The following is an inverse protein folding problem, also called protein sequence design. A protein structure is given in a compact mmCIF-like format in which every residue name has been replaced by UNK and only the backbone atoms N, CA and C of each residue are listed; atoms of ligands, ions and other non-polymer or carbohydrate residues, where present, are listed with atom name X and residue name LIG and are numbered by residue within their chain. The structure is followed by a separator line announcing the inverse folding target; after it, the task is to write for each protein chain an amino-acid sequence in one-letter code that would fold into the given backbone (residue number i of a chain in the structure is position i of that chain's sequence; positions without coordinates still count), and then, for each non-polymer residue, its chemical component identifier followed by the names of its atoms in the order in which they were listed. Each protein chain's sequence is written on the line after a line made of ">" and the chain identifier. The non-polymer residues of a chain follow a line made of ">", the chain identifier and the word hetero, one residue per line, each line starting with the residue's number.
data_IF_515238185139
#
_entry.id   IF_515238185139
#
_cell.length_a   1.000
_cell.length_b   1.000
_cell.length_c   1.000
_cell.angle_alpha   90.00
_cell.angle_beta   90.00
_cell.angle_gamma   90.00
#
_symmetry.space_group_name_H-M   'P 1'
#
loop_
_entity.id
_entity.type
_entity.pdbx_description
1 polymer ?
#
# COMPACT_ATOMS: atom_id res chain seq x y z
N UNK A 1 -74.11 20.41 56.20
CA UNK A 1 -73.46 19.49 56.06
C UNK A 1 -72.31 19.35 54.96
N UNK A 2 -70.95 19.57 55.52
CA UNK A 2 -69.89 19.99 54.17
C UNK A 2 -69.79 18.75 53.37
N UNK A 3 -70.05 19.29 52.28
CA UNK A 3 -69.34 18.20 50.75
C UNK A 3 -67.69 18.05 51.10
N UNK A 4 -67.31 16.92 50.66
CA UNK A 4 -65.77 16.54 50.76
C UNK A 4 -65.58 18.23 49.40
N UNK A 5 -66.02 17.99 48.55
CA UNK A 5 -65.63 19.23 47.64
C UNK A 5 -65.61 20.96 48.26
N UNK A 6 -66.50 21.00 48.83
CA UNK A 6 -66.08 21.86 49.66
C UNK A 6 -64.95 22.43 50.60
N UNK A 7 -65.00 21.34 51.55
CA UNK A 7 -63.63 21.04 51.87
C UNK A 7 -61.94 21.38 51.17
N UNK A 8 -62.55 21.01 49.94
CA UNK A 8 -61.04 20.98 48.74
C UNK A 8 -61.19 22.16 48.09
N UNK A 9 -62.26 22.81 47.89
CA UNK A 9 -62.92 24.67 47.67
C UNK A 9 -63.58 25.17 48.20
N UNK A 10 -62.97 25.76 48.93
CA UNK A 10 -63.65 26.82 50.25
C UNK A 10 -64.65 27.92 49.44
N UNK A 11 -64.11 28.37 48.38
CA UNK A 11 -64.51 29.47 47.42
C UNK A 11 -66.36 28.84 46.66
N UNK A 12 -66.55 27.33 47.15
CA UNK A 12 -67.76 27.20 46.66
C UNK A 12 -69.03 27.38 47.71
N UNK A 13 -68.36 27.26 48.90
CA UNK A 13 -69.09 27.58 50.01
C UNK A 13 -70.35 29.01 49.70
N UNK A 14 -70.06 29.71 49.40
CA UNK A 14 -70.41 31.44 49.21
C UNK A 14 -71.93 30.57 47.91
N UNK A 15 -71.80 30.12 46.92
CA UNK A 15 -72.71 30.11 46.00
C UNK A 15 -73.65 28.69 46.58
N UNK A 16 -75.11 29.08 45.78
CA UNK A 16 -76.13 28.35 46.15
C UNK A 16 -76.49 26.94 46.05
N UNK A 17 -76.86 26.41 46.14
CA UNK A 17 -76.82 24.47 46.04
C UNK A 17 -77.50 24.37 44.62
N UNK A 18 -78.66 25.01 44.64
CA UNK A 18 -79.33 25.33 43.27
C UNK A 18 -78.24 25.54 41.93
N UNK A 19 -77.69 26.43 41.80
CA UNK A 19 -76.24 27.08 41.52
C UNK A 19 -74.98 25.62 41.10
N UNK A 20 -74.81 24.77 42.00
CA UNK A 20 -73.95 24.14 42.26
C UNK A 20 -74.26 22.87 41.29
N UNK A 21 -76.13 22.11 41.44
CA UNK A 21 -76.82 21.06 40.57
C UNK A 21 -76.92 21.55 39.20
N UNK A 22 -76.81 22.42 38.99
CA UNK A 22 -77.23 23.17 37.75
C UNK A 22 -75.66 23.40 36.77
N UNK A 23 -74.54 23.72 37.57
CA UNK A 23 -73.07 23.46 37.35
C UNK A 23 -72.69 22.56 36.70
N UNK A 24 -73.21 21.23 38.13
CA UNK A 24 -72.84 19.79 37.85
C UNK A 24 -73.94 19.37 36.98
N UNK A 25 -74.62 19.88 36.37
CA UNK A 25 -75.21 18.84 35.25
C UNK A 25 -75.37 19.40 33.60
N UNK A 26 -74.24 20.68 33.12
CA UNK A 26 -73.92 21.42 32.43
C UNK A 26 -72.40 21.04 31.85
N UNK A 27 -71.64 20.19 31.61
CA UNK A 27 -69.80 20.49 31.52
C UNK A 27 -69.39 21.49 31.12
N UNK A 28 -69.87 22.55 30.38
CA UNK A 28 -69.53 23.82 29.28
C UNK A 28 -69.93 24.91 30.86
N UNK A 29 -70.32 24.87 31.33
CA UNK A 29 -70.84 25.63 32.35
C UNK A 29 -69.80 25.28 33.85
N UNK A 30 -69.77 24.25 33.93
CA UNK A 30 -68.53 23.78 35.07
C UNK A 30 -67.24 24.47 34.25
N UNK A 31 -66.76 24.53 32.94
CA UNK A 31 -65.82 24.64 32.79
C UNK A 31 -65.44 26.29 32.38
N UNK A 32 -66.44 26.82 31.63
CA UNK A 32 -66.27 28.41 32.30
C UNK A 32 -66.38 29.13 33.65
N UNK A 33 -67.03 28.03 34.60
CA UNK A 33 -67.25 28.45 35.96
C UNK A 33 -65.54 28.36 36.53
N UNK A 34 -64.58 27.20 36.21
CA UNK A 34 -63.62 26.68 36.25
C UNK A 34 -62.51 28.17 36.07
N UNK A 35 -62.64 28.44 34.73
CA UNK A 35 -61.40 29.59 34.35
C UNK A 35 -62.11 30.93 34.70
N UNK A 36 -63.34 31.02 35.54
CA UNK A 36 -63.40 32.53 36.58
C UNK A 36 -62.66 32.26 37.82
N UNK A 37 -62.40 31.09 38.04
CA UNK A 37 -61.46 31.05 39.49
C UNK A 37 -60.12 31.26 39.40
N UNK A 38 -59.36 32.71 40.51
CA UNK A 38 -58.69 33.32 40.73
C UNK A 38 -57.22 31.94 39.95
N UNK A 39 -57.40 31.53 40.70
CA UNK A 39 -56.47 30.14 41.26
C UNK A 39 -55.92 29.60 39.51
N UNK A 40 -57.23 29.44 38.84
CA UNK A 40 -57.01 28.82 37.26
C UNK A 40 -56.66 29.89 36.58
N UNK A 41 -56.81 31.38 36.98
CA UNK A 41 -56.59 32.25 35.99
C UNK A 41 -54.57 32.34 36.07
N UNK A 42 -54.38 32.29 37.30
CA UNK A 42 -53.41 32.33 37.80
C UNK A 42 -52.19 31.31 36.99
N UNK A 43 -52.45 29.77 37.59
CA UNK A 43 -51.68 28.98 36.36
C UNK A 43 -52.22 29.04 35.40
N UNK A 44 -52.62 29.60 34.52
CA UNK A 44 -53.14 29.55 32.93
C UNK A 44 -51.55 31.19 32.80
N UNK A 45 -52.46 31.93 33.32
CA UNK A 45 -51.32 32.82 32.80
C UNK A 45 -49.79 32.49 33.30
N UNK A 46 -49.05 31.56 34.32
CA UNK A 46 -47.85 30.67 34.55
C UNK A 46 -47.65 29.92 33.15
N UNK A 47 -48.67 29.43 33.51
CA UNK A 47 -48.60 28.39 31.99
C UNK A 47 -47.99 28.94 30.32
N UNK A 48 -48.66 30.21 30.17
CA UNK A 48 -48.54 31.15 29.26
C UNK A 48 -47.03 31.42 29.32
N UNK A 49 -46.69 32.65 30.06
CA UNK A 49 -45.27 32.97 30.46
C UNK A 49 -44.03 31.59 30.37
N UNK A 50 -44.59 30.89 30.92
CA UNK A 50 -43.76 29.55 30.46
C UNK A 50 -43.45 28.97 28.92
N UNK A 51 -44.63 29.19 29.05
CA UNK A 51 -44.47 28.92 26.60
C UNK A 51 -43.45 29.80 26.64
N UNK A 52 -44.06 31.23 26.40
CA UNK A 52 -43.39 32.16 25.90
C UNK A 52 -41.65 31.70 26.06
N UNK A 53 -41.26 31.80 27.20
CA UNK A 53 -40.15 31.36 28.03
C UNK A 53 -39.20 30.46 26.95
N UNK A 54 -40.35 29.73 26.86
CA UNK A 54 -39.43 28.39 26.07
C UNK A 54 -39.85 28.47 24.44
N UNK A 55 -40.58 28.97 24.24
CA UNK A 55 -40.15 29.54 22.86
C UNK A 55 -38.91 30.36 22.07
N UNK A 56 -38.92 31.07 23.60
CA UNK A 56 -37.37 32.09 23.13
C UNK A 56 -36.21 31.62 23.39
N UNK A 57 -36.47 30.17 23.77
CA UNK A 57 -35.20 29.48 24.18
C UNK A 57 -34.85 28.69 23.06
N UNK A 58 -36.03 28.31 22.22
CA UNK A 58 -36.12 27.35 20.83
C UNK A 58 -35.72 28.07 19.66
N UNK A 59 -36.32 29.26 20.20
CA UNK A 59 -35.83 30.78 18.83
C UNK A 59 -33.94 30.64 19.31
N UNK A 60 -33.71 31.59 20.26
CA UNK A 60 -32.18 31.39 20.60
C UNK A 60 -31.46 29.94 20.28
N UNK A 61 -32.32 28.51 20.16
CA UNK A 61 -32.02 27.50 20.32
C UNK A 61 -31.41 27.26 18.29
N UNK A 62 -32.37 27.79 17.84
CA UNK A 62 -32.05 27.23 16.28
C UNK A 62 -31.49 28.39 15.45
N UNK A 63 -31.53 29.92 16.20
CA UNK A 63 -30.36 30.39 15.50
C UNK A 63 -29.22 30.10 15.49
N UNK A 64 -28.79 29.86 16.79
CA UNK A 64 -27.42 29.29 16.68
C UNK A 64 -26.72 28.13 16.44
N UNK A 65 -28.10 27.13 15.89
CA UNK A 65 -27.82 25.65 15.49
C UNK A 65 -26.89 25.96 14.11
N UNK A 66 -27.19 26.64 13.32
CA UNK A 66 -26.51 26.41 11.81
C UNK A 66 -24.83 27.00 12.41
N UNK A 67 -25.14 27.98 12.75
CA UNK A 67 -23.44 28.32 13.28
C UNK A 67 -22.42 27.54 13.73
N UNK A 68 -23.16 26.16 15.05
CA UNK A 68 -22.66 25.49 15.31
C UNK A 68 -22.44 24.51 14.34
N UNK A 69 -23.53 23.82 13.76
CA UNK A 69 -23.40 22.91 12.42
C UNK A 69 -22.06 23.19 11.45
N UNK A 70 -22.04 24.64 11.21
CA UNK A 70 -21.09 25.00 10.29
C UNK A 70 -19.42 24.91 10.69
N UNK A 71 -19.54 24.96 12.03
CA UNK A 71 -18.07 24.92 12.99
C UNK A 71 -17.97 23.80 13.11
N UNK A 72 -18.95 22.94 13.43
CA UNK A 72 -18.55 21.36 13.01
C UNK A 72 -18.10 20.88 12.29
N UNK A 73 -18.77 21.29 10.63
CA UNK A 73 -18.27 20.61 9.43
C UNK A 73 -16.91 21.17 9.50
N UNK A 74 -16.33 22.21 9.72
CA UNK A 74 -14.93 22.86 9.44
C UNK A 74 -14.41 22.58 9.89
N UNK A 75 -14.42 21.95 11.60
CA UNK A 75 -13.45 20.64 12.14
C UNK A 75 -13.35 19.79 11.83
N UNK A 76 -14.41 19.04 11.48
CA UNK A 76 -14.81 17.50 10.76
C UNK A 76 -13.83 17.55 9.44
N UNK A 77 -13.46 18.46 8.42
CA UNK A 77 -12.72 18.65 7.18
C UNK A 77 -11.50 18.83 8.13
N UNK A 78 -10.84 19.82 8.41
CA UNK A 78 -9.94 20.05 8.95
C UNK A 78 -9.29 19.19 9.42
N UNK A 79 -10.01 18.35 10.12
CA UNK A 79 -9.05 17.18 11.07
C UNK A 79 -9.12 15.87 9.54
N UNK A 80 -9.94 16.14 8.78
CA UNK A 80 -10.27 14.90 7.50
C UNK A 80 -9.33 15.23 7.20
N UNK A 81 -8.39 16.19 6.85
CA UNK A 81 -6.97 16.74 5.96
C UNK A 81 -6.07 16.29 6.53
N UNK A 82 -5.81 17.23 8.32
CA UNK A 82 -4.55 16.62 9.12
C UNK A 82 -4.48 15.45 8.89
N UNK A 83 -5.67 14.24 9.36
CA UNK A 83 -5.22 12.78 8.71
C UNK A 83 -5.16 12.42 7.40
N UNK A 84 -5.38 12.61 6.47
CA UNK A 84 -4.53 12.85 5.08
C UNK A 84 -3.18 12.87 4.67
N UNK A 85 -2.70 14.28 5.64
CA UNK A 85 -1.06 14.89 5.69
C UNK A 85 -0.96 13.78 6.12
N UNK A 86 -1.13 13.03 7.47
CA UNK A 86 -0.30 12.04 8.86
C UNK A 86 -0.34 10.93 7.53
N UNK A 87 -1.19 10.08 6.81
CA UNK A 87 -1.39 9.17 6.22
C UNK A 87 -0.11 9.72 4.97
N UNK A 88 0.34 10.23 4.14
CA UNK A 88 0.85 11.01 3.52
C UNK A 88 2.24 11.01 3.82
N UNK A 89 2.45 11.48 5.14
CA UNK A 89 3.97 11.46 5.97
C UNK A 89 4.08 10.12 6.06
N UNK A 90 3.16 9.14 6.25
CA UNK A 90 4.22 7.71 6.47
C UNK A 90 4.61 7.54 5.60
N UNK A 91 3.87 7.43 4.05
CA UNK A 91 3.99 7.18 3.32
C UNK A 91 5.80 7.43 2.51
N UNK A 92 5.78 8.60 2.97
CA UNK A 92 7.07 9.71 2.85
C UNK A 92 8.19 9.51 3.49
N UNK A 93 7.81 9.19 4.59
CA UNK A 93 8.97 8.31 5.64
C UNK A 93 9.29 6.77 5.39
N UNK A 94 8.47 6.09 4.75
CA UNK A 94 9.02 4.74 4.14
C UNK A 94 9.49 5.17 3.29
N UNK A 95 9.57 5.75 2.03
CA UNK A 95 9.97 5.85 0.87
C UNK A 95 11.45 6.79 1.24
N UNK A 96 11.53 7.23 2.20
CA UNK A 96 12.82 7.79 2.76
C UNK A 96 13.89 7.51 3.67
N UNK A 97 13.09 6.82 3.96
CA UNK A 97 14.27 5.45 5.04
C UNK A 97 14.70 4.70 3.92
N UNK A 98 13.72 4.05 3.02
CA UNK A 98 14.06 3.23 2.11
C UNK A 98 15.39 3.98 1.15
N UNK A 99 15.16 5.24 0.74
CA UNK A 99 16.42 5.58 0.17
C UNK A 99 17.21 5.68 0.89
N UNK A 100 17.46 6.34 2.14
CA UNK A 100 18.69 6.47 3.48
C UNK A 100 19.25 5.01 3.65
N UNK A 101 18.43 3.98 3.81
CA UNK A 101 19.15 2.78 3.83
C UNK A 101 19.82 2.28 2.66
N UNK A 102 19.48 2.30 1.21
CA UNK A 102 20.09 2.07 0.49
C UNK A 102 21.18 3.24 -0.34
N UNK A 103 21.33 4.24 0.34
CA UNK A 103 22.11 5.08 -0.22
C UNK A 103 23.23 5.87 1.36
N UNK A 104 23.27 4.67 2.36
CA UNK A 104 23.66 4.45 3.37
C UNK A 104 25.53 4.55 3.21
N UNK A 105 25.98 5.29 3.39
CA UNK A 105 27.74 5.16 3.27
C UNK A 105 27.88 3.41 3.32
N UNK A 106 27.61 2.80 4.40
CA UNK A 106 27.85 1.19 4.71
C UNK A 106 27.24 0.31 4.05
N UNK A 107 25.75 0.44 3.40
CA UNK A 107 25.11 -0.02 2.60
C UNK A 107 25.95 -0.06 0.85
N UNK A 108 26.54 0.87 0.77
CA UNK A 108 27.16 1.03 -0.29
C UNK A 108 27.85 0.66 -0.81
N UNK A 109 29.19 0.63 0.74
CA UNK A 109 30.37 -0.02 0.69
C UNK A 109 30.30 -1.56 0.48
N UNK A 110 29.18 -2.08 1.47
CA UNK A 110 28.83 -3.42 1.67
C UNK A 110 28.17 -3.84 -0.07
N UNK A 111 27.80 -3.35 -0.88
CA UNK A 111 27.43 -3.26 -2.15
C UNK A 111 28.56 -3.06 -3.05
N UNK A 112 29.71 -2.54 -3.06
CA UNK A 112 31.21 -2.47 -3.35
C UNK A 112 31.14 -3.89 -3.55
N UNK A 113 31.70 -4.46 -1.79
CA UNK A 113 32.58 -5.91 -1.81
C UNK A 113 31.41 -6.93 -2.78
N UNK A 114 29.97 -6.81 -2.84
CA UNK A 114 29.10 -7.76 -3.43
C UNK A 114 29.49 -7.63 -4.61
N UNK A 115 29.61 -6.63 -5.33
CA UNK A 115 30.05 -6.36 -7.02
C UNK A 115 31.48 -6.81 -6.94
N UNK A 116 32.42 -6.92 -5.84
CA UNK A 116 34.16 -7.08 -6.15
C UNK A 116 33.76 -8.94 -6.52
N UNK A 117 32.95 -9.39 -5.08
CA UNK A 117 33.04 -10.84 -5.80
C UNK A 117 32.59 -11.18 -7.01
N UNK A 118 31.27 -10.19 -7.01
CA UNK A 118 30.73 -11.40 -8.46
C UNK A 118 31.71 -10.53 -9.89
N UNK A 119 32.45 -10.11 -9.97
CA UNK A 119 33.34 -9.83 -10.75
C UNK A 119 34.72 -10.56 -10.78
N UNK A 120 34.95 -11.02 -9.73
CA UNK A 120 35.93 -12.49 -9.46
C UNK A 120 35.06 -13.60 -10.12
N UNK A 121 34.37 -13.65 -9.53
CA UNK A 121 33.32 -15.06 -10.05
C UNK A 121 33.15 -15.07 -11.93
N UNK A 122 32.89 -13.89 -12.43
CA UNK A 122 32.90 -13.95 -13.54
C UNK A 122 34.24 -13.85 -13.88
N UNK A 123 35.08 -12.98 -13.94
CA UNK A 123 36.34 -13.49 -14.14
C UNK A 123 37.15 -14.76 -14.34
N UNK A 124 36.96 -15.67 -13.30
CA UNK A 124 37.02 -17.15 -13.13
C UNK A 124 36.01 -17.73 -13.89
N UNK A 125 34.71 -17.66 -14.04
CA UNK A 125 33.70 -18.26 -15.43
C UNK A 125 34.52 -17.87 -16.90
N UNK A 126 34.87 -17.12 -16.93
CA UNK A 126 35.77 -16.56 -18.30
C UNK A 126 36.86 -17.43 -18.24
N UNK A 127 37.48 -18.21 -17.27
CA UNK A 127 38.92 -18.74 -17.64
C UNK A 127 38.20 -20.29 -17.42
N UNK A 128 37.51 -20.67 -17.10
CA UNK A 128 37.11 -21.99 -16.79
C UNK A 128 36.31 -21.73 -18.34
N UNK A 129 35.43 -21.39 -18.42
CA UNK A 129 34.37 -21.72 -20.15
C UNK A 129 36.13 -21.53 -21.33
N UNK A 130 37.18 -20.87 -21.27
CA UNK A 130 38.23 -21.16 -22.48
C UNK A 130 39.22 -22.54 -22.20
N UNK A 131 38.97 -22.47 -20.75
CA UNK A 131 39.68 -23.68 -20.38
C UNK A 131 39.15 -25.34 -21.19
N UNK A 132 37.57 -25.37 -20.95
CA UNK A 132 36.77 -25.82 -21.57
C UNK A 132 36.78 -26.53 -22.72
N UNK A 133 36.65 -25.08 -23.33
CA UNK A 133 36.66 -24.79 -24.53
C UNK A 133 38.38 -25.07 -25.27
N UNK A 134 38.90 -25.15 -24.60
CA UNK A 134 40.21 -25.53 -25.07
C UNK A 134 40.44 -27.36 -25.01
N UNK A 135 39.95 -27.90 -23.66
CA UNK A 135 40.13 -29.49 -23.58
C UNK A 135 39.36 -29.88 -24.72
N UNK A 136 38.06 -29.73 -24.87
CA UNK A 136 36.94 -29.58 -26.21
C UNK A 136 37.54 -30.28 -27.49
N UNK A 137 38.70 -29.01 -27.92
CA UNK A 137 39.35 -29.10 -28.68
C UNK A 137 40.49 -29.67 -29.18
N UNK A 138 41.68 -29.86 -27.95
CA UNK A 138 42.43 -30.91 -27.60
C UNK A 138 42.07 -32.21 -27.63
N UNK A 139 40.90 -32.86 -27.80
CA UNK A 139 40.60 -33.91 -27.58
C UNK A 139 40.11 -35.04 -29.03
N UNK A 140 41.23 -35.04 -29.67
CA UNK A 140 40.44 -36.19 -30.65
C UNK A 140 40.26 -37.49 -29.85
N UNK A 141 39.46 -38.15 -31.06
CA UNK A 141 38.55 -39.07 -30.24
C UNK A 141 39.58 -40.56 -29.63
N UNK A 142 39.70 -40.70 -28.55
CA UNK A 142 39.98 -42.38 -27.58
C UNK A 142 38.50 -42.69 -27.37
N UNK A 143 38.05 -43.21 -28.51
CA UNK A 143 36.89 -44.10 -27.69
C UNK A 143 37.67 -45.28 -27.13
N UNK A 144 37.00 -45.86 -25.92
CA UNK A 144 36.03 -46.86 -26.09
C UNK A 144 34.58 -47.40 -25.30
N UNK A 145 33.95 -47.60 -26.07
CA UNK A 145 32.71 -48.28 -26.52
C UNK A 145 32.54 -48.56 -25.47
N UNK A 146 30.97 -47.59 -24.27
CA UNK A 146 30.15 -48.86 -23.57
C UNK A 146 28.87 -48.42 -23.77
N UNK A 147 28.02 -49.56 -24.48
CA UNK A 147 26.84 -49.55 -24.46
C UNK A 147 26.13 -49.64 -23.52
N UNK A 148 24.84 -48.98 -23.37
CA UNK A 148 23.89 -49.64 -21.99
C UNK A 148 22.75 -48.84 -23.14
N UNK A 149 21.31 -49.57 -23.85
CA UNK A 149 21.09 -49.96 -24.02
C UNK A 149 19.26 -48.93 -23.14
N UNK A 150 18.85 -48.47 -23.39
CA UNK A 150 17.05 -48.37 -23.54
C UNK A 150 16.07 -47.73 -24.46
N UNK A 151 15.06 -48.54 -25.06
CA UNK A 151 14.50 -48.33 -26.02
C UNK A 151 13.14 -47.13 -26.13
N UNK A 152 12.61 -46.82 -27.28
CA UNK A 152 11.45 -46.09 -27.09
C UNK A 152 11.10 -46.14 -28.67
N UNK A 153 9.54 -46.36 -28.83
CA UNK A 153 9.18 -47.29 -30.08
C UNK A 153 8.23 -46.40 -30.81
N UNK A 154 8.13 -47.14 -31.94
CA UNK A 154 7.94 -46.58 -33.24
C UNK A 154 6.64 -46.60 -33.65
N UNK A 155 6.20 -45.37 -34.47
CA UNK A 155 4.74 -45.36 -34.95
C UNK A 155 5.58 -44.45 -36.19
N UNK A 156 5.57 -45.06 -37.99
CA UNK A 156 4.36 -45.92 -38.44
C UNK A 156 3.98 -45.00 -39.77
N UNK A 157 4.20 -44.84 -40.96
CA UNK A 157 4.05 -44.79 -41.76
C UNK A 157 5.00 -44.48 -43.22
N UNK A 158 4.49 -45.74 -44.09
CA UNK A 158 5.26 -45.66 -45.01
C UNK A 158 4.73 -44.54 -46.23
N UNK A 159 5.54 -44.32 -47.46
CA UNK A 159 4.67 -43.47 -48.44
C UNK A 159 6.81 -43.41 -49.57
N UNK A 160 6.48 -44.06 -50.93
CA UNK A 160 7.36 -44.46 -51.28
C UNK A 160 7.77 -43.19 -52.85
N UNK A 161 9.07 -43.19 -53.24
CA UNK A 161 10.12 -42.76 -54.51
C UNK A 161 10.41 -41.24 -54.36
N UNK A 162 11.06 -41.38 -55.58
CA UNK A 162 12.29 -42.13 -56.42
C UNK A 162 13.47 -41.21 -56.87
N UNK A 163 14.71 -41.37 -56.84
CA UNK A 163 15.67 -40.28 -58.03
C UNK A 163 17.38 -40.30 -57.57
N UNK A 164 17.97 -41.18 -58.22
CA UNK A 164 19.48 -40.61 -58.30
C UNK A 164 19.91 -39.76 -57.80
N UNK A 165 21.66 -39.70 -57.09
CA UNK A 165 22.63 -39.50 -58.16
C UNK A 165 23.70 -39.47 -56.97
N UNK A 166 24.48 -40.51 -57.40
CA UNK A 166 26.22 -40.38 -56.97
C UNK A 166 26.54 -38.94 -56.97
N UNK A 167 27.51 -38.57 -55.97
CA UNK A 167 27.90 -37.35 -56.02
C UNK A 167 29.48 -37.60 -54.83
N UNK A 168 30.82 -38.55 -55.03
CA UNK A 168 31.74 -38.79 -54.18
C UNK A 168 32.33 -37.26 -54.37
N UNK A 169 32.22 -36.99 -53.51
CA UNK A 169 32.99 -35.10 -53.02
C UNK A 169 34.30 -35.89 -52.45
N UNK A 170 35.52 -35.72 -52.43
CA UNK A 170 36.60 -36.51 -52.07
C UNK A 170 36.46 -34.71 -51.30
N UNK A 171 36.78 -35.32 -50.03
CA UNK A 171 37.30 -34.20 -49.09
C UNK A 171 38.70 -34.52 -48.77
N UNK A 172 39.37 -33.26 -49.91
CA UNK A 172 40.86 -33.04 -49.42
C UNK A 172 40.72 -32.65 -47.77
N UNK A 173 41.73 -32.89 -47.11
CA UNK A 173 41.84 -32.53 -45.64
C UNK A 173 42.67 -31.01 -46.38
N UNK A 174 41.85 -30.19 -46.26
CA UNK A 174 42.30 -28.52 -45.93
C UNK A 174 41.80 -28.08 -44.48
N UNK A 175 41.50 -28.66 -43.47
CA UNK A 175 40.87 -27.79 -42.27
C UNK A 175 41.85 -27.64 -41.30
N UNK A 176 43.28 -27.71 -41.34
CA UNK A 176 43.81 -26.88 -40.41
C UNK A 176 44.48 -25.57 -40.52
N UNK A 177 44.41 -24.97 -41.70
CA UNK A 177 44.39 -23.32 -41.69
C UNK A 177 43.60 -22.60 -40.90
N UNK A 178 42.12 -22.99 -41.46
CA UNK A 178 41.32 -22.34 -40.94
C UNK A 178 40.91 -22.40 -39.51
N UNK A 179 40.94 -23.63 -38.98
CA UNK A 179 41.15 -23.76 -36.96
C UNK A 179 42.46 -23.54 -36.14
N UNK A 180 42.95 -22.93 -36.55
CA UNK A 180 43.88 -22.28 -36.89
C UNK A 180 43.69 -20.31 -36.40
N UNK A 181 43.54 -19.80 -37.19
CA UNK A 181 42.88 -18.91 -36.95
C UNK A 181 41.34 -18.49 -35.77
N UNK A 182 40.33 -19.51 -36.08
CA UNK A 182 39.44 -19.40 -35.59
C UNK A 182 40.09 -19.30 -33.50
N UNK A 183 40.63 -19.99 -33.98
CA UNK A 183 41.45 -20.57 -31.99
C UNK A 183 42.43 -19.27 -31.43
N UNK A 184 43.10 -18.87 -32.58
CA UNK A 184 43.41 -17.48 -32.51
C UNK A 184 42.52 -16.46 -32.36
N UNK A 185 41.57 -16.38 -32.88
CA UNK A 185 40.59 -15.08 -32.45
C UNK A 185 39.63 -15.44 -31.37
N UNK A 186 39.45 -16.43 -31.13
CA UNK A 186 39.17 -17.02 -29.64
C UNK A 186 39.75 -16.58 -28.55
N UNK A 187 41.24 -16.45 -28.93
CA UNK A 187 42.00 -16.37 -27.93
C UNK A 187 42.05 -14.89 -27.57
N UNK A 188 41.71 -14.59 -28.76
CA UNK A 188 42.11 -12.59 -28.66
C UNK A 188 41.05 -12.48 -28.17
N UNK A 189 39.03 -12.80 -28.28
CA UNK A 189 38.25 -12.54 -27.64
C UNK A 189 38.54 -13.14 -26.12
N UNK A 190 39.01 -13.90 -25.67
CA UNK A 190 39.37 -14.57 -23.99
C UNK A 190 40.45 -13.05 -23.86
N UNK A 191 41.16 -13.05 -24.32
CA UNK A 191 42.02 -12.08 -23.47
C UNK A 191 41.77 -10.71 -23.30
N UNK A 192 40.60 -10.33 -24.30
CA UNK A 192 40.29 -9.09 -23.84
C UNK A 192 39.17 -9.01 -22.91
N UNK A 193 37.90 -10.14 -22.89
CA UNK A 193 36.92 -10.31 -21.68
C UNK A 193 37.74 -10.38 -20.66
N UNK A 194 38.85 -11.44 -20.37
CA UNK A 194 39.22 -11.52 -19.08
C UNK A 194 40.16 -10.11 -18.39
N UNK A 195 40.83 -9.62 -19.73
CA UNK A 195 41.43 -8.12 -19.07
C UNK A 195 40.74 -6.98 -18.65
N UNK A 196 39.43 -7.54 -19.41
CA UNK A 196 38.11 -6.51 -19.11
C UNK A 196 37.41 -6.33 -18.02
N UNK A 197 37.05 -7.57 -17.61
CA UNK A 197 36.92 -8.14 -16.19
C UNK A 197 37.77 -7.98 -15.33
N UNK A 198 38.97 -8.36 -15.14
CA UNK A 198 40.31 -7.75 -14.27
C UNK A 198 40.86 -6.21 -13.86
N UNK A 199 40.48 -5.61 -14.79
CA UNK A 199 40.80 -4.18 -15.17
C UNK A 199 39.32 -3.57 -14.20
N UNK A 200 38.84 -4.39 -14.11
CA UNK A 200 37.30 -3.42 -13.38
C UNK A 200 36.70 -3.94 -12.07
N UNK A 201 37.70 -5.52 -11.50
CA UNK A 201 37.86 -6.20 -10.55
C UNK A 201 38.79 -5.19 -9.53
N UNK A 202 40.10 -4.93 -9.87
CA UNK A 202 41.34 -4.35 -9.51
C UNK A 202 40.82 -2.78 -9.20
N UNK A 203 39.76 -1.96 -10.15
CA UNK A 203 39.63 -0.68 -9.49
C UNK A 203 38.68 -0.89 -8.69
N UNK A 204 37.71 -1.63 -8.41
CA UNK A 204 36.94 -1.74 -7.50
C UNK A 204 37.06 -2.29 -5.89
N UNK A 205 38.41 -2.63 -6.37
CA UNK A 205 39.19 -3.33 -4.95
C UNK A 205 40.14 -2.23 -4.36
N UNK A 206 40.75 -1.61 -5.02
CA UNK A 206 41.87 -0.29 -4.48
C UNK A 206 40.47 0.73 -3.99
N UNK A 207 39.41 0.77 -4.46
CA UNK A 207 38.44 1.85 -3.83
C UNK A 207 37.86 1.31 -2.55
N UNK A 208 37.42 0.12 -2.62
CA UNK A 208 37.08 -1.23 -1.33
C UNK A 208 38.17 -0.56 -0.42
N UNK A 209 39.48 -1.11 -0.74
CA UNK A 209 40.79 -0.87 0.29
C UNK A 209 40.24 0.74 0.76
N UNK A 210 40.94 1.46 0.00
CA UNK A 210 40.59 3.03 0.53
C UNK A 210 39.45 3.44 0.98
N UNK A 211 38.18 2.68 0.68
CA UNK A 211 37.30 3.00 1.62
C UNK A 211 36.82 2.39 2.95
N UNK A 212 37.53 0.86 3.07
CA UNK A 212 37.76 0.51 4.33
C UNK A 212 38.88 0.91 5.42
N UNK A 213 39.90 1.83 4.78
CA UNK A 213 40.45 2.89 5.83
C UNK A 213 40.14 4.16 5.64
N UNK A 214 38.65 4.66 5.51
CA UNK A 214 38.23 6.13 5.64
C UNK A 214 39.17 7.46 4.90
N UNK A 215 39.70 6.60 3.94
CA UNK A 215 40.04 7.39 3.28
C UNK A 215 39.09 8.10 2.13
N UNK A 216 37.66 7.99 1.65
CA UNK A 216 36.81 8.23 1.27
C UNK A 216 35.69 9.21 1.59
N UNK A 217 36.06 9.92 1.61
CA UNK A 217 35.38 11.38 1.92
C UNK A 217 33.83 11.97 0.90
N UNK A 218 32.83 12.16 1.36
CA UNK A 218 31.61 12.49 0.71
C UNK A 218 32.22 14.14 0.78
N UNK A 219 31.65 14.54 -0.14
CA UNK A 219 31.27 16.47 -0.01
C UNK A 219 29.84 16.24 -0.09
N UNK A 220 29.80 17.15 1.01
CA UNK A 220 28.55 18.26 1.74
C UNK A 220 28.30 19.30 0.70
N UNK A 221 27.73 18.67 -0.45
CA UNK A 221 27.08 20.01 -1.25
C UNK A 221 25.77 20.28 -0.45
#
# INVERSE_FOLDING_TARGET
>A
MSTPLVQQFPSLASYPPSFLKDLLSSPELTEAFLFSLPEVQDLAAEVEKLGKENEEIAKRNLEIRDELLALRDATAQSYAHAEHLKRRWADIEKAQSQLYQRNRPSFLHLRLRHSLTDQDDLSERIASAFIEGRSANSSGPSVPGSRVDSPAPHFGGAGPGAGSSNADGYSTPTTTATNDRSQTKAIDDFIQEFKAARKTYHKRAIWAERWSRGEVAWRDD
#
